data_IF_414489486755
#
_entry.id   IF_414489486755
#
_cell.length_a   1.000
_cell.length_b   1.000
_cell.length_c   1.000
_cell.angle_alpha   90.00
_cell.angle_beta   90.00
_cell.angle_gamma   90.00
#
_symmetry.space_group_name_H-M   'P 1'
#
loop_
_entity.id
_entity.type
_entity.pdbx_description
1 polymer ?
#
# COMPACT_ATOMS: atom_id res chain seq x y z
N UNK A 1 2.47 10.47 23.40
CA UNK A 1 2.43 9.53 23.06
C UNK A 1 1.70 8.99 21.99
N UNK A 2 2.47 8.24 21.22
CA UNK A 2 1.72 8.03 19.68
C UNK A 2 1.11 6.95 20.15
N UNK A 3 -0.15 6.70 20.14
CA UNK A 3 -0.92 5.67 20.41
C UNK A 3 -0.50 4.83 19.03
N UNK A 4 -0.80 3.50 19.38
CA UNK A 4 -0.38 2.49 18.17
C UNK A 4 -1.90 2.21 17.24
N UNK A 5 -2.86 3.02 17.68
CA UNK A 5 -4.11 3.46 16.90
C UNK A 5 -3.75 4.28 15.82
N UNK A 6 -3.01 5.25 15.94
CA UNK A 6 -3.11 6.29 15.37
C UNK A 6 -2.20 5.82 14.08
N UNK A 7 -1.25 4.87 14.30
CA UNK A 7 -0.16 4.43 12.63
C UNK A 7 -1.21 3.57 11.90
N UNK A 8 -2.61 2.62 12.84
CA UNK A 8 -3.06 1.64 11.82
C UNK A 8 -3.84 2.25 11.34
N UNK A 9 -4.56 3.49 11.74
CA UNK A 9 -5.57 4.43 11.03
C UNK A 9 -4.88 4.74 9.72
N UNK A 10 -3.96 5.45 9.88
CA UNK A 10 -2.90 6.17 8.61
C UNK A 10 -3.12 5.04 7.67
N UNK A 11 -2.43 3.81 8.07
CA UNK A 11 -1.79 2.71 7.18
C UNK A 11 -3.44 2.24 6.24
N UNK A 12 -4.53 2.11 7.22
CA UNK A 12 -5.81 1.70 6.44
C UNK A 12 -6.43 3.26 5.70
N UNK A 13 -6.21 4.18 6.01
CA UNK A 13 -6.81 5.25 4.88
C UNK A 13 -5.64 5.85 4.04
N UNK A 14 -4.37 5.12 4.11
CA UNK A 14 -3.46 4.89 2.82
C UNK A 14 -3.72 3.90 1.54
N UNK A 15 -3.77 2.97 2.35
CA UNK A 15 -4.44 1.65 1.78
C UNK A 15 -6.01 2.14 1.09
N UNK A 16 -6.88 2.54 1.96
CA UNK A 16 -8.41 3.44 1.10
C UNK A 16 -8.07 4.51 -0.37
N UNK A 17 -7.19 4.87 -0.34
CA UNK A 17 -6.63 6.08 -1.32
C UNK A 17 -6.06 5.26 -2.44
N UNK A 18 -5.20 4.44 -2.14
CA UNK A 18 -4.58 3.65 -3.39
C UNK A 18 -5.68 2.96 -4.05
N UNK A 19 -6.34 1.93 -3.23
CA UNK A 19 -7.60 1.25 -3.81
C UNK A 19 -8.59 2.20 -4.83
N UNK A 20 -8.63 3.22 -4.12
CA UNK A 20 -10.10 4.32 -4.80
C UNK A 20 -9.15 4.58 -5.96
N UNK A 21 -7.80 4.93 -5.94
CA UNK A 21 -7.26 5.29 -7.22
C UNK A 21 -6.95 4.26 -8.22
N UNK A 22 -7.09 2.60 -8.08
CA UNK A 22 -6.61 1.99 -8.98
C UNK A 22 -7.94 1.53 -8.94
N UNK A 23 -9.13 1.44 -8.85
CA UNK A 23 -10.50 1.52 -9.07
C UNK A 23 -11.10 2.12 -9.90
N UNK A 24 -10.42 3.68 -9.72
CA UNK A 24 -11.03 4.92 -10.06
C UNK A 24 -10.84 4.18 -12.27
N UNK A 25 -11.53 4.27 -12.82
CA UNK A 25 -11.32 3.71 -14.20
C UNK A 25 -10.45 5.26 -15.08
N UNK A 26 -10.66 6.64 -14.31
CA UNK A 26 -10.02 7.53 -15.21
C UNK A 26 -8.60 7.68 -14.55
N UNK A 27 -8.21 7.19 -13.71
CA UNK A 27 -6.50 7.55 -13.24
C UNK A 27 -5.83 6.27 -13.89
N UNK A 28 -4.76 6.62 -14.76
CA UNK A 28 -3.73 5.94 -15.08
C UNK A 28 -2.91 5.73 -13.98
N UNK A 29 -2.65 5.27 -13.08
CA UNK A 29 -2.11 5.11 -12.07
C UNK A 29 -0.80 4.51 -12.61
N UNK A 30 0.71 4.86 -12.55
CA UNK A 30 1.71 3.79 -12.94
C UNK A 30 1.84 3.18 -11.92
N UNK A 31 2.08 1.77 -12.15
CA UNK A 31 2.65 0.35 -11.58
C UNK A 31 4.13 1.18 -10.20
N UNK A 32 4.87 2.02 -10.78
CA UNK A 32 5.86 2.42 -9.44
C UNK A 32 5.23 3.21 -8.87
N UNK A 33 4.23 4.03 -8.65
CA UNK A 33 3.39 4.73 -7.71
C UNK A 33 2.81 3.84 -6.57
N UNK A 34 1.98 2.88 -7.13
CA UNK A 34 1.46 1.77 -6.36
C UNK A 34 2.64 0.91 -5.52
N UNK A 35 3.23 0.78 -6.25
CA UNK A 35 4.82 -0.05 -5.50
C UNK A 35 5.48 1.23 -4.49
N UNK A 36 5.90 2.59 -5.04
CA UNK A 36 5.83 3.42 -3.75
C UNK A 36 5.00 3.20 -2.74
N UNK A 37 3.83 3.61 -2.76
CA UNK A 37 2.90 3.27 -1.86
C UNK A 37 2.51 2.21 -0.88
N UNK A 38 3.02 1.11 -1.68
CA UNK A 38 2.75 -0.20 -1.29
C UNK A 38 3.96 -0.21 0.33
N UNK A 39 5.32 0.09 -0.86
CA UNK A 39 6.54 0.24 0.54
C UNK A 39 6.29 1.31 1.58
N UNK A 40 5.79 2.31 1.30
CA UNK A 40 5.41 3.69 2.62
C UNK A 40 4.69 2.32 3.77
N UNK A 41 3.46 1.82 2.86
CA UNK A 41 2.50 1.39 3.60
C UNK A 41 3.11 0.22 4.98
N UNK A 42 4.22 -0.59 4.14
CA UNK A 42 5.00 -1.74 4.63
C UNK A 42 5.76 -1.40 6.00
N UNK A 43 6.30 -0.20 5.04
CA UNK A 43 7.27 0.34 6.42
C UNK A 43 6.55 1.41 7.97
N UNK A 44 5.58 1.98 7.80
CA UNK A 44 4.74 2.79 8.32
C UNK A 44 3.96 2.29 9.17
N UNK A 45 3.75 1.07 8.58
CA UNK A 45 2.99 -0.04 10.04
C UNK A 45 3.87 -0.66 10.65
N UNK A 46 3.38 -0.56 12.27
CA UNK A 46 3.49 -1.72 12.88
C UNK A 46 2.90 -3.18 13.06
N UNK A 47 1.96 -3.02 12.40
CA UNK A 47 1.85 -4.82 11.73
C UNK A 47 2.49 -5.39 11.17
N UNK A 48 3.14 -6.62 11.25
CA UNK A 48 4.12 -7.36 10.50
C UNK A 48 3.19 -8.30 9.79
N UNK A 49 1.83 -8.69 9.40
CA UNK A 49 0.85 -9.01 8.45
C UNK A 49 0.79 -7.95 7.66
N UNK A 50 0.55 -6.49 8.11
CA UNK A 50 0.39 -5.47 6.58
C UNK A 50 1.64 -5.62 5.99
N UNK A 51 2.59 -5.46 6.80
CA UNK A 51 3.73 -5.36 5.74
C UNK A 51 4.68 -6.87 4.79
N UNK A 52 3.78 -7.74 5.67
CA UNK A 52 4.25 -9.11 4.83
C UNK A 52 2.97 -9.22 3.49
N UNK A 53 2.32 -8.54 3.58
CA UNK A 53 1.10 -8.49 2.39
C UNK A 53 1.24 -7.40 1.42
N UNK A 54 1.75 -6.17 1.79
CA UNK A 54 2.48 -5.18 0.78
C UNK A 54 4.19 -5.70 0.34
N UNK A 55 4.68 -6.43 0.66
CA UNK A 55 5.27 -7.02 0.31
C UNK A 55 5.22 -8.15 -0.86
N UNK A 56 4.28 -9.05 -0.66
CA UNK A 56 3.74 -9.93 -1.39
C UNK A 56 3.13 -9.31 -2.46
N UNK A 57 2.68 -8.22 -2.33
CA UNK A 57 1.37 -7.06 -3.57
C UNK A 57 2.86 -6.81 -4.58
N UNK A 58 3.97 -6.25 -3.74
CA UNK A 58 5.11 -5.59 -4.59
C UNK A 58 5.40 -7.02 -5.56
N UNK A 59 5.80 -7.92 -4.73
CA UNK A 59 6.23 -8.91 -5.66
C UNK A 59 5.57 -9.65 -6.99
N UNK A 60 4.15 -9.55 -6.77
CA UNK A 60 3.08 -9.40 -7.98
C UNK A 60 3.35 -8.98 -8.95
N UNK A 61 3.13 -7.40 -8.50
CA UNK A 61 3.05 -6.56 -9.64
C UNK A 61 4.29 -6.51 -10.38
N UNK A 62 5.74 -6.88 -9.66
CA UNK A 62 7.05 -6.85 -10.17
C UNK A 62 6.87 -8.04 -11.29
N UNK A 63 6.16 -9.17 -10.94
CA UNK A 63 6.63 -10.42 -11.84
C UNK A 63 5.11 -10.49 -13.08
N UNK A 64 4.52 -9.42 -12.94
CA UNK A 64 3.51 -9.18 -14.15
C UNK A 64 3.71 -8.39 -15.45
N UNK A 65 5.19 -8.59 -15.69
CA UNK A 65 6.40 -7.61 -16.67
C UNK A 65 5.82 -8.95 -17.93
N UNK A 66 5.32 -9.31 -18.54
CA UNK A 66 5.16 -10.59 -19.79
C UNK A 66 3.85 -9.96 -20.42
#
# INVERSE_FOLDING_TARGET
MGSREDTEEKALELAGKVISQLLSEKASVKKEEIICALHRLGQETGDWRVRAGCEKAVLMMKRRVH
#
